data_IF_893801249235
#
_entry.id   IF_893801249235
#
_cell.length_a   1.000
_cell.length_b   1.000
_cell.length_c   1.000
_cell.angle_alpha   90.00
_cell.angle_beta   90.00
_cell.angle_gamma   90.00
#
_symmetry.space_group_name_H-M   'P 1'
#
loop_
_entity.id
_entity.type
_entity.pdbx_description
1 polymer ?
#
# COMPACT_ATOMS: atom_id res chain seq x y z
N UNK A 1 18.33 4.29 3.92
CA UNK A 1 17.96 4.39 2.62
C UNK A 1 16.90 4.72 1.38
N UNK A 2 16.82 5.16 0.57
CA UNK A 2 15.93 5.01 -0.62
C UNK A 2 15.18 3.97 -0.89
N UNK A 3 15.82 2.79 -1.30
CA UNK A 3 15.44 1.52 -1.37
C UNK A 3 14.22 1.11 -0.04
N UNK A 4 14.58 1.40 0.40
CA UNK A 4 13.74 0.52 1.88
C UNK A 4 12.44 1.67 2.19
N UNK A 5 12.31 2.91 1.24
CA UNK A 5 10.89 3.78 1.33
C UNK A 5 10.27 3.26 0.39
N UNK A 6 11.10 2.83 -1.41
CA UNK A 6 10.17 2.54 -2.72
C UNK A 6 10.06 0.89 -2.18
N UNK A 7 10.41 -0.01 -1.20
CA UNK A 7 9.83 -1.51 -1.16
C UNK A 7 9.12 -1.07 -0.17
N UNK A 8 8.43 -0.21 0.98
CA UNK A 8 8.05 0.01 1.40
C UNK A 8 6.38 -0.22 0.70
N UNK A 9 6.08 0.77 0.23
CA UNK A 9 5.06 1.15 -1.19
C UNK A 9 4.83 -0.40 -1.84
N UNK A 10 5.25 -1.33 -1.69
CA UNK A 10 4.87 -1.89 -2.66
C UNK A 10 4.77 -3.79 -1.94
N UNK A 11 3.23 -3.91 -2.38
CA UNK A 11 2.83 -5.03 -1.30
C UNK A 11 3.10 -6.61 -3.02
N UNK A 12 3.84 -7.63 -2.11
CA UNK A 12 3.72 -8.92 -2.89
C UNK A 12 2.76 -9.68 -3.28
N UNK A 13 2.44 -10.06 -4.18
CA UNK A 13 1.28 -10.84 -4.78
C UNK A 13 -0.15 -9.63 -5.47
N UNK A 14 -1.43 -10.41 -5.96
CA UNK A 14 -2.02 -9.41 -6.22
C UNK A 14 -3.23 -9.51 -5.24
N UNK A 15 -3.20 -8.61 -5.29
CA UNK A 15 -5.14 -8.55 -3.86
C UNK A 15 -5.94 -8.25 -4.75
N UNK A 16 -7.11 -8.97 -4.88
CA UNK A 16 -8.49 -7.84 -5.54
C UNK A 16 -8.61 -6.62 -4.66
N UNK A 17 -9.44 -5.98 -5.42
CA UNK A 17 -9.46 -4.44 -5.17
C UNK A 17 -10.66 -4.49 -4.33
N UNK A 18 -11.31 -5.19 -4.08
CA UNK A 18 -12.67 -5.87 -2.80
C UNK A 18 -12.08 -6.48 -1.37
N UNK A 19 -10.81 -6.70 -1.91
CA UNK A 19 -10.30 -7.42 -0.87
C UNK A 19 -8.89 -6.86 -0.09
N UNK A 20 -8.54 -5.71 -0.56
CA UNK A 20 -7.72 -5.04 -0.38
C UNK A 20 -7.63 -4.10 1.02
N UNK A 21 -8.29 -4.26 2.03
CA UNK A 21 -8.52 -3.57 3.13
C UNK A 21 -8.17 -4.90 4.40
N UNK A 22 -7.53 -4.61 5.04
CA UNK A 22 -6.73 -4.98 6.15
C UNK A 22 -4.93 -4.66 6.35
N UNK A 23 -4.47 -5.80 6.78
CA UNK A 23 -2.85 -5.78 7.28
C UNK A 23 -1.94 -6.68 6.40
N UNK A 24 -0.95 -6.01 5.29
CA UNK A 24 -0.47 -6.57 4.40
C UNK A 24 1.42 -6.28 4.62
N UNK A 25 1.79 -7.49 4.37
CA UNK A 25 3.69 -7.28 5.14
C UNK A 25 4.06 -7.19 3.42
N UNK A 26 4.69 -5.54 3.31
CA UNK A 26 5.57 -5.00 2.30
C UNK A 26 6.42 -6.07 1.45
N UNK A 27 7.15 -5.42 0.51
CA UNK A 27 8.41 -6.26 0.37
C UNK A 27 9.40 -5.37 0.93
N UNK A 28 9.24 -4.77 1.36
CA UNK A 28 10.40 -4.20 2.37
C UNK A 28 10.58 -4.92 3.53
N UNK A 29 9.32 -5.79 4.37
CA UNK A 29 9.62 -6.53 5.38
C UNK A 29 8.38 -6.53 6.55
N UNK A 30 8.61 -5.01 6.41
CA UNK A 30 7.64 -4.14 7.73
C UNK A 30 5.77 -4.16 7.42
N UNK A 31 5.05 -4.26 8.04
CA UNK A 31 3.54 -4.36 7.49
C UNK A 31 3.08 -2.46 7.01
N UNK A 32 1.86 -2.93 6.33
CA UNK A 32 1.29 -1.75 6.15
C UNK A 32 -0.12 -1.99 6.73
N UNK A 33 -0.71 -1.10 7.06
CA UNK A 33 -2.66 -1.38 7.21
C UNK A 33 -3.57 -0.66 5.75
N UNK A 34 -4.23 -1.36 5.29
CA UNK A 34 -4.91 -0.22 4.34
C UNK A 34 -6.57 -0.76 5.44
N UNK A 35 -7.46 0.75 5.25
CA UNK A 35 -8.83 0.42 5.83
C UNK A 35 -9.74 1.62 5.17
N UNK A 36 -11.24 0.94 4.96
CA UNK A 36 -11.81 1.89 4.69
C UNK A 36 -12.84 1.04 3.66
N UNK A 37 -14.08 1.67 3.34
CA UNK A 37 -14.63 0.96 2.16
C UNK A 37 -14.00 1.44 0.86
N UNK A 38 -14.39 0.60 0.16
CA UNK A 38 -13.43 0.53 -1.90
C UNK A 38 -13.28 1.90 -2.24
N UNK A 39 -14.31 2.73 -1.69
CA UNK A 39 -14.49 4.10 -2.50
C UNK A 39 -13.91 5.00 -1.72
N UNK A 40 -13.08 5.10 -0.42
CA UNK A 40 -12.53 5.99 0.39
C UNK A 40 -11.19 4.99 1.47
N UNK A 41 -10.29 4.28 0.52
CA UNK A 41 -9.18 3.68 1.39
C UNK A 41 -8.33 4.52 1.66
N UNK A 42 -7.60 4.89 2.72
CA UNK A 42 -6.63 4.86 3.69
C UNK A 42 -4.98 3.73 3.77
N UNK A 43 -4.63 3.91 3.44
CA UNK A 43 -3.29 3.26 3.87
C UNK A 43 -2.22 3.67 5.34
N UNK A 44 -1.93 3.48 6.33
CA UNK A 44 -1.66 3.86 7.00
C UNK A 44 -2.45 5.69 7.49
N UNK A 45 -1.43 6.28 6.99
CA UNK A 45 -1.64 7.87 7.37
C UNK A 45 -1.78 8.39 6.41
N UNK A 46 -1.71 7.58 5.25
CA UNK A 46 -1.89 8.20 3.63
C UNK A 46 -3.65 7.79 3.17
N UNK A 47 -3.88 8.77 2.21
CA UNK A 47 -5.53 8.57 1.52
C UNK A 47 -5.14 8.10 -0.04
N UNK A 48 -5.48 7.13 -0.21
CA UNK A 48 -6.16 6.78 -1.83
C UNK A 48 -6.75 7.64 -2.65
N UNK A 49 -6.20 8.35 -3.17
CA UNK A 49 -6.60 9.01 -4.26
C UNK A 49 -7.73 8.71 -5.27
N UNK A 50 -7.13 7.39 -5.61
CA UNK A 50 -7.10 6.78 -6.90
C UNK A 50 -6.64 5.58 -6.80
N UNK A 51 -7.66 4.55 -7.00
CA UNK A 51 -7.38 3.31 -6.14
C UNK A 51 -7.91 2.44 -7.68
N UNK A 52 -6.90 1.20 -7.40
CA UNK A 52 -7.47 -0.56 -8.09
C UNK A 52 -7.28 0.21 -10.11
N UNK A 53 -6.44 0.59 -9.93
CA UNK A 53 -5.76 0.84 -11.44
C UNK A 53 -4.68 -0.69 -12.49
N UNK A 54 -5.59 -1.51 -12.74
CA UNK A 54 -4.86 -2.39 -13.72
C UNK A 54 -4.03 -2.36 -14.18
N UNK A 55 -2.95 -2.61 -14.31
CA UNK A 55 -1.58 -3.03 -15.19
C UNK A 55 -1.62 -4.36 -14.99
N UNK A 56 -0.89 -4.64 -16.26
CA UNK A 56 -0.12 -6.16 -16.55
C UNK A 56 0.17 -7.30 -15.32
N UNK A 57 0.85 -6.69 -14.38
CA UNK A 57 1.75 -7.15 -13.75
C UNK A 57 0.97 -7.10 -12.27
N UNK A 58 0.59 -5.59 -11.66
CA UNK A 58 0.12 -4.98 -10.47
C UNK A 58 -1.27 -4.39 -10.41
N UNK A 59 -2.34 -3.82 -9.36
CA UNK A 59 -2.96 -2.88 -9.38
C UNK A 59 -1.92 -2.01 -8.34
N UNK A 60 -1.89 -0.71 -8.99
CA UNK A 60 -1.57 0.75 -8.22
C UNK A 60 -2.37 0.94 -7.97
N UNK A 61 -2.05 2.08 -6.58
CA UNK A 61 -3.39 2.68 -5.89
C UNK A 61 -2.41 3.96 -5.43
N UNK A 62 -2.92 4.99 -5.62
CA UNK A 62 -2.11 6.73 -5.97
C UNK A 62 -2.54 6.90 -4.31
N UNK A 63 -1.76 7.43 -3.99
CA UNK A 63 -1.28 8.19 -2.79
C UNK A 63 -1.60 9.55 -2.36
N UNK A 64 -1.76 10.08 -1.13
CA UNK A 64 -1.61 11.35 -1.33
C UNK A 64 -0.23 11.50 -0.84
N UNK A 65 0.06 10.77 0.21
CA UNK A 65 1.31 10.98 1.34
C UNK A 65 2.51 9.83 1.01
N UNK A 66 3.92 9.75 1.03
CA UNK A 66 4.79 9.39 0.88
C UNK A 66 4.88 8.36 2.42
N UNK A 67 4.34 6.96 2.20
CA UNK A 67 5.12 6.14 3.36
C UNK A 67 5.79 5.91 4.11
N UNK A 68 6.24 6.16 5.10
CA UNK A 68 7.45 6.28 6.00
C UNK A 68 7.64 4.71 6.29
N UNK A 69 8.98 3.68 6.43
CA UNK A 69 8.34 2.29 6.85
C UNK A 69 8.79 2.70 8.36
N UNK A 70 8.61 2.11 9.09
CA UNK A 70 8.93 2.04 10.93
C UNK A 70 10.30 2.33 10.97
N UNK A 71 10.96 2.75 12.20
CA UNK A 71 11.93 2.32 12.66
C UNK A 71 12.78 1.19 12.01
N UNK A 72 13.45 1.07 11.80
CA UNK A 72 14.55 -0.37 11.76
C UNK A 72 15.03 -0.30 13.13
N UNK A 73 14.33 -1.20 14.25
CA UNK A 73 15.13 -1.85 15.55
C UNK A 73 16.08 -2.56 15.46
#
# INVERSE_FOLDING_TARGET
MLTNILTYHVVPGRVNPDQVAGTHVTVQGAPLTVAGPADHLSVNDASVVCGGVQTANATVYLIDTVLMPPPAM
#
